data_IF_359111166805
#
_entry.id   IF_359111166805
#
_cell.length_a   1.000
_cell.length_b   1.000
_cell.length_c   1.000
_cell.angle_alpha   90.00
_cell.angle_beta   90.00
_cell.angle_gamma   90.00
#
_symmetry.space_group_name_H-M   'P 1'
#
loop_
_entity.id
_entity.type
_entity.pdbx_description
1 polymer ?
#
# COMPACT_ATOMS: atom_id res chain seq x y z
N UNK A 1 -11.19 -13.28 24.30
CA UNK A 1 -12.33 -13.11 23.86
C UNK A 1 -12.81 -12.03 23.46
N UNK A 2 -13.21 -11.59 21.94
CA UNK A 2 -13.14 -12.11 20.88
C UNK A 2 -11.89 -11.30 20.16
N UNK A 3 -10.90 -11.72 19.73
CA UNK A 3 -10.03 -10.54 18.58
C UNK A 3 -10.49 -10.70 16.93
N UNK A 4 -11.33 -10.05 16.69
CA UNK A 4 -12.15 -9.91 15.64
C UNK A 4 -10.85 -9.70 14.23
N UNK A 5 -10.62 -11.10 13.74
CA UNK A 5 -9.59 -11.29 12.33
C UNK A 5 -10.49 -10.12 11.75
N UNK A 6 -9.92 -9.22 10.80
CA UNK A 6 -10.73 -9.05 10.10
C UNK A 6 -10.48 -9.63 8.57
N UNK A 7 -11.71 -10.59 8.62
CA UNK A 7 -11.90 -11.39 7.33
C UNK A 7 -12.28 -10.01 6.35
N UNK A 8 -11.38 -10.43 5.15
CA UNK A 8 -11.66 -8.98 4.19
C UNK A 8 -13.41 -9.29 3.42
N UNK A 9 -14.00 -8.42 4.53
CA UNK A 9 -15.08 -7.81 4.64
C UNK A 9 -15.73 -7.18 3.19
N UNK A 10 -16.64 -7.38 2.94
CA UNK A 10 -17.35 -6.76 1.39
C UNK A 10 -16.93 -5.32 1.36
N UNK A 11 -16.78 -4.72 0.75
CA UNK A 11 -15.89 -3.36 0.13
C UNK A 11 -14.53 -2.33 0.77
N UNK A 12 -13.92 -4.35 1.20
CA UNK A 12 -12.01 -3.06 2.02
C UNK A 12 -11.41 -2.73 0.10
N UNK A 13 -11.32 -1.58 0.76
CA UNK A 13 -10.76 -0.80 -0.73
C UNK A 13 -9.66 -1.58 -1.77
N UNK A 14 -8.66 -2.54 -0.92
CA UNK A 14 -7.48 -3.14 -1.51
C UNK A 14 -8.14 -4.83 -2.25
N UNK A 15 -9.08 -5.04 -2.01
CA UNK A 15 -9.67 -6.17 -2.84
C UNK A 15 -10.53 -5.25 -3.63
N UNK A 16 -11.50 -4.27 -3.67
CA UNK A 16 -12.10 -3.47 -4.79
C UNK A 16 -11.22 -3.00 -5.50
N UNK A 17 -9.70 -2.11 -5.39
CA UNK A 17 -8.75 -2.23 -6.19
C UNK A 17 -8.01 -3.17 -6.67
N UNK A 18 -8.25 -4.37 -6.67
CA UNK A 18 -7.44 -5.34 -6.81
C UNK A 18 -6.15 -5.56 -6.36
N UNK A 19 -5.38 -4.67 -5.70
CA UNK A 19 -4.34 -4.64 -5.02
C UNK A 19 -3.89 -6.11 -4.11
N UNK A 20 -4.93 -6.63 -3.97
CA UNK A 20 -4.99 -8.29 -3.31
C UNK A 20 -5.60 -8.99 -4.53
N UNK A 21 -5.27 -9.92 -4.54
CA UNK A 21 -5.10 -10.68 -5.98
C UNK A 21 -4.36 -10.28 -7.04
N UNK A 22 -4.34 -9.35 -7.46
CA UNK A 22 -3.14 -8.68 -8.08
C UNK A 22 -1.46 -8.58 -7.69
N UNK A 23 -1.52 -7.60 -6.71
CA UNK A 23 0.02 -7.76 -6.04
C UNK A 23 0.63 -8.87 -5.04
N UNK A 24 -0.83 -8.39 -3.87
CA UNK A 24 -0.61 -9.56 -2.47
C UNK A 24 -1.46 -10.81 -2.42
N UNK A 25 -1.31 -11.64 -1.99
CA UNK A 25 -2.64 -12.78 -1.05
C UNK A 25 -3.21 -11.69 -0.07
N UNK A 26 -4.72 -12.42 0.17
CA UNK A 26 -5.05 -11.57 0.77
C UNK A 26 -4.42 -12.32 2.54
N UNK A 27 -3.72 -10.99 3.54
CA UNK A 27 -3.29 -10.97 4.31
C UNK A 27 -4.16 -10.25 5.88
N UNK A 28 -3.69 -10.41 6.97
CA UNK A 28 -4.50 -9.68 8.38
C UNK A 28 -3.61 -8.31 8.23
N UNK A 29 -4.01 -6.92 8.34
CA UNK A 29 -3.13 -6.42 8.61
C UNK A 29 -2.46 -5.67 10.40
N UNK A 30 -1.44 -6.12 10.25
CA UNK A 30 -1.12 -6.48 12.17
C UNK A 30 -0.44 -4.75 12.56
N UNK A 31 0.46 -4.47 11.50
CA UNK A 31 1.25 -3.28 11.69
C UNK A 31 0.39 -2.09 11.28
N UNK A 32 0.64 -0.67 11.77
CA UNK A 32 0.12 0.28 11.41
C UNK A 32 0.89 1.13 10.34
N UNK A 33 0.91 1.58 8.66
CA UNK A 33 1.60 1.94 8.12
C UNK A 33 1.26 3.43 7.50
N UNK A 34 1.67 4.66 7.59
CA UNK A 34 1.19 5.86 8.05
C UNK A 34 2.60 6.71 6.66
N UNK A 35 2.19 6.78 5.29
CA UNK A 35 2.91 7.04 4.46
C UNK A 35 2.10 8.99 3.64
N UNK A 36 3.19 9.94 3.84
CA UNK A 36 2.82 10.98 3.30
C UNK A 36 3.64 11.74 2.24
N UNK A 37 3.02 12.43 1.75
CA UNK A 37 3.79 13.58 0.75
C UNK A 37 3.80 15.28 1.47
N UNK A 38 4.40 15.78 1.69
CA UNK A 38 3.97 17.07 2.22
C UNK A 38 3.01 17.08 3.45
N UNK A 39 1.93 17.67 3.38
CA UNK A 39 1.23 17.93 4.16
C UNK A 39 0.23 16.61 4.37
N UNK A 40 -0.06 15.59 3.07
CA UNK A 40 -1.38 14.78 2.61
C UNK A 40 -0.77 13.33 3.05
N UNK A 41 -1.52 13.10 3.54
CA UNK A 41 -1.37 11.87 4.18
C UNK A 41 -1.80 10.59 2.93
N UNK A 42 -1.55 9.93 2.34
CA UNK A 42 -1.64 8.63 1.41
C UNK A 42 -2.91 7.26 2.30
N UNK A 43 -3.78 7.54 1.66
CA UNK A 43 -5.50 6.83 1.97
C UNK A 43 -5.46 5.73 0.37
N UNK A 44 -6.20 4.40 0.58
CA UNK A 44 -6.01 3.56 -0.49
C UNK A 44 -7.23 4.34 -1.20
N UNK A 45 -6.97 4.11 -2.60
CA UNK A 45 -7.85 4.87 -3.86
C UNK A 45 -7.54 6.11 -3.92
N UNK A 46 -7.08 7.06 -3.23
CA UNK A 46 -6.83 8.72 -3.10
C UNK A 46 -5.72 9.09 -4.46
N UNK A 47 -6.56 10.05 -4.84
CA UNK A 47 -5.48 10.13 -6.40
C UNK A 47 -4.54 11.13 -5.97
N UNK A 48 -3.29 11.22 -6.08
CA UNK A 48 -2.34 12.56 -5.94
C UNK A 48 -1.68 12.97 -7.59
N UNK A 49 -1.57 14.18 -7.61
CA UNK A 49 -0.51 14.34 -8.83
C UNK A 49 0.78 13.83 -9.14
N UNK A 50 1.33 13.61 -10.14
CA UNK A 50 3.45 13.11 -10.29
C UNK A 50 3.84 13.98 -9.86
N UNK A 51 3.06 15.41 -10.04
CA UNK A 51 4.33 16.51 -9.52
C UNK A 51 4.08 16.75 -7.79
N UNK A 52 3.26 15.90 -6.73
CA UNK A 52 3.23 16.28 -5.71
C UNK A 52 3.85 14.88 -5.14
N UNK A 53 4.18 13.80 -5.92
CA UNK A 53 4.63 12.59 -5.15
C UNK A 53 6.27 12.35 -5.83
N UNK A 54 6.59 13.75 -6.62
CA UNK A 54 7.98 13.63 -7.02
C UNK A 54 9.00 13.22 -5.95
N UNK A 55 9.36 13.72 -5.01
CA UNK A 55 10.11 13.45 -4.03
C UNK A 55 9.50 12.31 -2.98
N UNK A 56 11.19 11.67 -2.53
CA UNK A 56 10.30 10.79 -1.52
C UNK A 56 9.33 11.00 -0.26
N UNK A 57 8.34 9.87 -0.15
CA UNK A 57 7.23 10.38 1.09
C UNK A 57 8.01 10.10 1.97
N UNK A 58 7.31 10.67 3.34
CA UNK A 58 7.49 10.17 4.60
C UNK A 58 6.83 9.28 5.26
N UNK A 59 7.48 7.98 5.86
CA UNK A 59 7.19 6.90 6.11
C UNK A 59 7.45 6.56 8.03
N UNK A 60 6.34 6.59 8.70
CA UNK A 60 6.00 5.80 9.93
C UNK A 60 5.97 4.21 9.60
N UNK A 61 6.18 3.27 10.37
CA UNK A 61 5.76 2.54 10.87
C UNK A 61 5.79 1.89 11.61
N UNK A 62 4.65 1.61 12.23
CA UNK A 62 4.42 0.99 13.88
C UNK A 62 4.99 -0.33 14.49
N UNK A 63 4.59 -0.76 15.10
CA UNK A 63 5.30 -2.03 15.74
C UNK A 63 5.31 -2.91 16.87
N UNK A 64 5.29 -3.87 17.82
CA UNK A 64 5.19 -4.39 19.05
C UNK A 64 6.53 -4.08 19.55
N UNK A 65 8.07 -3.39 19.38
CA UNK A 65 8.72 -3.06 19.76
C UNK A 65 9.87 -2.47 18.81
N UNK A 66 10.97 -2.06 19.06
CA UNK A 66 11.89 -1.62 18.59
C UNK A 66 12.97 -2.49 17.90
N UNK A 67 12.81 -3.33 18.19
CA UNK A 67 13.67 -4.91 17.42
C UNK A 67 13.35 -5.41 16.07
N UNK A 68 12.43 -5.40 16.08
CA UNK A 68 11.77 -5.82 14.62
C UNK A 68 11.92 -4.66 13.58
N UNK A 69 12.39 -5.33 12.65
CA UNK A 69 12.91 -4.01 11.45
C UNK A 69 12.11 -4.76 10.15
N UNK A 70 11.90 -3.86 9.43
CA UNK A 70 10.65 -4.04 8.25
C UNK A 70 10.98 -3.76 6.95
N UNK A 71 10.68 -4.21 5.53
CA UNK A 71 11.23 -3.65 4.35
C UNK A 71 9.91 -2.97 3.86
N UNK A 72 10.28 -1.74 3.19
CA UNK A 72 9.00 -1.02 2.77
C UNK A 72 9.31 -1.42 1.68
N UNK A 73 8.09 -1.68 0.81
CA UNK A 73 8.54 -1.75 -1.07
C UNK A 73 7.48 -0.71 -1.44
N UNK A 74 7.74 -0.26 -2.56
CA UNK A 74 7.08 0.88 -3.41
C UNK A 74 6.80 0.34 -4.98
N UNK A 75 5.65 -0.35 -5.38
CA UNK A 75 5.81 -1.17 -6.93
C UNK A 75 4.82 -0.28 -7.47
N UNK A 76 4.86 0.04 -8.73
CA UNK A 76 3.32 0.30 -9.72
C UNK A 76 3.26 -1.43 -10.48
N UNK A 77 1.91 -2.01 -10.69
CA UNK A 77 1.68 -3.11 -11.10
C UNK A 77 0.77 -3.11 -12.30
N UNK A 78 0.74 -1.38 -12.31
CA UNK A 78 -0.23 -1.00 -13.87
C UNK A 78 0.87 -0.49 -15.50
N UNK A 79 2.43 -0.74 -15.17
CA UNK A 79 3.08 0.04 -15.62
C UNK A 79 3.55 -1.09 -17.33
N UNK A 80 3.66 0.25 -18.42
CA UNK A 80 2.99 1.27 -18.55
C UNK A 80 1.93 1.88 -18.65
N UNK A 81 1.09 0.82 -18.59
CA UNK A 81 -0.41 1.30 -18.46
C UNK A 81 -1.40 -0.10 -17.92
N UNK A 82 -1.90 0.49 -17.28
CA UNK A 82 -3.45 -0.48 -16.22
C UNK A 82 -4.11 -1.65 -17.31
N UNK A 83 -3.66 -1.43 -18.85
CA UNK A 83 -4.60 -1.93 -20.01
C UNK A 83 -3.68 -2.63 -21.01
N UNK A 84 -2.32 -2.76 -20.56
CA UNK A 84 -1.52 -3.18 -21.35
C UNK A 84 0.01 -3.40 -20.17
N UNK A 85 0.08 -3.68 -18.72
CA UNK A 85 1.03 -4.14 -17.75
C UNK A 85 2.34 -4.80 -18.16
N UNK A 86 2.89 -4.90 -19.30
CA UNK A 86 3.87 -5.68 -20.03
C UNK A 86 5.37 -5.26 -19.26
N UNK A 87 5.02 -4.53 -17.98
CA UNK A 87 6.50 -3.87 -17.51
C UNK A 87 6.35 -4.21 -16.02
N UNK A 88 4.78 -4.22 -15.67
CA UNK A 88 4.72 -4.86 -14.27
C UNK A 88 5.42 -5.84 -13.38
N UNK A 89 6.32 -5.67 -12.04
CA UNK A 89 5.64 -4.65 -11.29
C UNK A 89 7.06 -3.68 -11.72
N UNK A 90 6.75 -2.41 -12.19
CA UNK A 90 7.64 -1.52 -11.44
C UNK A 90 8.28 -1.00 -10.31
N UNK A 91 9.18 -1.51 -9.98
CA UNK A 91 9.84 -1.06 -8.45
C UNK A 91 10.42 0.77 -8.53
N UNK A 92 9.11 1.02 -7.66
CA UNK A 92 10.05 2.52 -7.14
C UNK A 92 10.78 2.92 -6.39
N UNK A 93 10.63 2.08 -5.26
CA UNK A 93 11.59 1.79 -3.65
C UNK A 93 11.42 0.63 -3.00
#
# INVERSE_FOLDING_TARGET
>A
MVGSGMHAQRGDPLVVGRVIGDVVDPFVRRVALRVGYASRDVANGCELRPSAIADPPRVEVGGPDMRTFYTLVMVDPDAPSPSDPSLREYLHW
#
